data_IF_274653806784
#
_entry.id   IF_274653806784
#
_cell.length_a   1.000
_cell.length_b   1.000
_cell.length_c   1.000
_cell.angle_alpha   90.00
_cell.angle_beta   90.00
_cell.angle_gamma   90.00
#
_symmetry.space_group_name_H-M   'P 1'
#
loop_
_entity.id
_entity.type
_entity.pdbx_description
1 polymer ?
#
# COMPACT_ATOMS: atom_id res chain seq x y z
N UNK A 1 23.06 40.23 -68.15
CA UNK A 1 24.15 39.38 -67.27
C UNK A 1 23.32 40.21 -66.01
N UNK A 2 22.46 39.43 -64.97
CA UNK A 2 22.33 39.81 -63.70
C UNK A 2 22.69 38.59 -63.01
N UNK A 3 23.46 38.13 -62.02
CA UNK A 3 23.36 37.99 -61.34
C UNK A 3 22.39 37.60 -59.56
N UNK A 4 21.81 36.43 -59.73
CA UNK A 4 20.90 36.28 -58.67
C UNK A 4 21.95 35.60 -57.78
N UNK A 5 22.17 36.24 -56.22
CA UNK A 5 22.61 35.60 -55.30
C UNK A 5 21.55 35.00 -54.26
N UNK A 6 20.97 33.46 -54.63
CA UNK A 6 20.35 33.17 -53.37
C UNK A 6 21.15 33.24 -51.98
N UNK A 7 20.19 34.07 -50.93
CA UNK A 7 20.83 33.70 -49.74
C UNK A 7 19.76 32.64 -49.25
N UNK A 8 21.00 31.07 -48.59
CA UNK A 8 20.00 30.14 -48.12
C UNK A 8 20.25 31.00 -46.57
N UNK A 9 18.98 30.92 -46.02
CA UNK A 9 18.73 30.97 -44.46
C UNK A 9 18.92 29.81 -44.27
N UNK A 10 20.36 30.01 -42.56
CA UNK A 10 20.40 28.61 -41.66
C UNK A 10 19.66 28.38 -40.85
N UNK A 11 18.23 27.74 -40.77
CA UNK A 11 17.30 27.75 -39.58
C UNK A 11 18.13 26.81 -38.47
N UNK A 12 19.13 27.56 -37.79
CA UNK A 12 19.18 26.83 -36.49
C UNK A 12 17.84 26.05 -35.65
N UNK A 13 17.65 24.69 -35.25
CA UNK A 13 16.95 24.03 -35.04
C UNK A 13 17.56 24.15 -33.59
N UNK A 14 17.12 24.90 -32.08
CA UNK A 14 17.86 24.44 -30.88
C UNK A 14 16.62 23.16 -30.84
N UNK A 15 16.84 22.08 -31.04
CA UNK A 15 16.13 21.33 -30.60
C UNK A 15 16.57 21.28 -28.56
N UNK A 16 15.86 21.21 -27.90
CA UNK A 16 15.69 21.46 -26.08
C UNK A 16 15.64 19.98 -26.32
N UNK A 17 17.03 19.08 -26.28
CA UNK A 17 17.15 17.86 -25.70
C UNK A 17 16.64 18.18 -24.27
N UNK A 18 15.44 17.66 -23.78
CA UNK A 18 15.53 17.42 -22.61
C UNK A 18 15.85 15.96 -22.11
N UNK A 19 17.45 15.78 -21.42
CA UNK A 19 17.92 15.35 -21.55
C UNK A 19 17.42 14.41 -20.40
N UNK A 20 17.13 12.92 -20.87
CA UNK A 20 17.48 11.81 -19.85
C UNK A 20 17.96 11.90 -18.57
N UNK A 21 18.19 12.47 -17.53
CA UNK A 21 18.91 12.13 -16.63
C UNK A 21 19.36 10.56 -16.83
N UNK A 22 20.62 10.13 -17.17
CA UNK A 22 21.41 9.09 -17.39
C UNK A 22 21.22 8.26 -15.79
N UNK A 23 20.43 7.15 -15.64
CA UNK A 23 21.26 6.27 -14.37
C UNK A 23 22.25 5.77 -13.93
N UNK A 24 23.43 6.39 -14.87
CA UNK A 24 24.37 5.33 -14.30
C UNK A 24 25.76 6.55 -13.92
N UNK A 25 25.59 7.13 -13.27
CA UNK A 25 26.56 7.75 -12.06
C UNK A 25 26.64 6.90 -11.32
N UNK A 26 27.67 5.72 -11.01
CA UNK A 26 28.41 4.63 -10.45
C UNK A 26 28.03 5.17 -8.63
N UNK A 27 28.16 6.32 -8.75
CA UNK A 27 28.72 7.50 -7.33
C UNK A 27 27.20 7.38 -6.37
N UNK A 28 25.99 7.30 -7.19
CA UNK A 28 24.45 7.17 -6.30
C UNK A 28 24.18 5.53 -6.07
N UNK A 29 25.06 5.03 -6.61
CA UNK A 29 24.55 3.34 -5.72
C UNK A 29 25.78 3.18 -5.03
N UNK A 30 26.69 3.52 -4.56
CA UNK A 30 27.50 3.78 -3.31
C UNK A 30 27.08 3.82 -2.42
N UNK A 31 26.98 3.47 -1.24
CA UNK A 31 26.66 3.44 -0.02
C UNK A 31 26.82 5.08 0.36
N UNK A 32 26.72 5.84 1.42
CA UNK A 32 26.72 7.27 1.93
C UNK A 32 27.42 7.19 3.04
N UNK A 33 28.15 8.13 3.40
CA UNK A 33 28.29 8.42 4.84
C UNK A 33 27.46 8.71 5.88
N UNK A 34 27.18 8.34 6.96
CA UNK A 34 26.09 8.90 7.73
C UNK A 34 26.87 8.59 9.44
N UNK A 35 25.89 9.69 10.02
CA UNK A 35 26.97 9.20 11.92
C UNK A 35 26.13 8.24 12.50
N UNK A 36 24.87 7.98 11.90
CA UNK A 36 24.45 6.82 12.46
C UNK A 36 25.25 5.50 11.79
N UNK A 37 26.06 5.74 11.13
CA UNK A 37 26.69 4.51 10.50
C UNK A 37 25.39 3.49 9.33
N UNK A 38 26.00 2.26 8.92
CA UNK A 38 24.85 1.60 8.03
C UNK A 38 23.63 1.12 9.11
N UNK A 39 22.63 1.08 8.32
CA UNK A 39 21.37 0.63 8.86
C UNK A 39 22.02 -1.09 9.72
N UNK A 40 20.88 -1.59 10.58
CA UNK A 40 21.17 -3.26 10.55
C UNK A 40 20.25 -3.53 11.23
N UNK A 41 19.57 -4.27 10.51
CA UNK A 41 18.26 -4.92 10.20
C UNK A 41 18.06 -5.91 11.36
N UNK A 42 17.01 -6.41 12.44
CA UNK A 42 16.71 -7.38 12.81
C UNK A 42 16.71 -8.56 11.95
N UNK A 43 17.55 -9.88 12.73
CA UNK A 43 17.66 -10.78 12.61
C UNK A 43 16.04 -12.26 12.78
N UNK A 44 15.17 -11.54 13.47
CA UNK A 44 14.11 -12.52 13.77
C UNK A 44 12.94 -10.95 13.94
N UNK A 45 11.34 -12.40 13.23
CA UNK A 45 10.52 -11.12 12.98
C UNK A 45 9.69 -10.67 14.24
N UNK A 46 9.07 -10.30 14.72
CA UNK A 46 7.82 -10.08 15.62
C UNK A 46 7.52 -11.18 16.38
N UNK A 47 6.72 -12.24 15.25
CA UNK A 47 6.02 -13.55 16.01
C UNK A 47 7.34 -14.17 16.34
N UNK A 48 8.48 -14.36 16.47
CA UNK A 48 9.15 -15.00 17.14
C UNK A 48 9.55 -14.54 18.23
N UNK A 49 9.77 -12.50 18.82
CA UNK A 49 10.38 -12.28 19.71
C UNK A 49 9.57 -11.17 20.31
N UNK A 50 8.33 -11.17 20.26
CA UNK A 50 7.32 -10.00 20.77
C UNK A 50 7.86 -8.95 20.87
N UNK A 51 8.62 -8.19 19.99
CA UNK A 51 9.45 -7.22 19.68
C UNK A 51 9.45 -6.27 17.97
N UNK A 52 9.11 -5.31 18.44
CA UNK A 52 8.58 -4.46 17.18
C UNK A 52 9.77 -3.46 17.39
N UNK A 53 10.55 -3.24 16.17
CA UNK A 53 11.49 -2.13 15.30
C UNK A 53 10.64 -0.90 15.65
N UNK A 54 11.84 0.12 16.38
CA UNK A 54 11.33 1.61 16.55
C UNK A 54 12.26 2.58 15.65
N UNK A 55 12.61 2.55 14.44
CA UNK A 55 13.16 2.99 13.75
C UNK A 55 13.76 4.83 14.46
N UNK A 56 12.74 5.18 14.30
CA UNK A 56 12.49 6.86 14.76
C UNK A 56 13.50 6.61 16.06
N UNK A 57 13.37 5.97 17.28
CA UNK A 57 14.15 6.27 18.30
C UNK A 57 15.89 5.58 18.00
N UNK A 58 16.06 4.35 16.60
CA UNK A 58 17.06 4.54 16.25
C UNK A 58 18.19 5.66 16.00
N UNK A 59 17.03 6.58 15.19
CA UNK A 59 17.22 8.15 14.76
C UNK A 59 17.89 8.86 15.50
N UNK A 60 17.41 8.77 17.09
CA UNK A 60 17.43 9.59 17.95
C UNK A 60 16.41 10.54 18.45
N UNK A 61 15.44 10.60 17.88
CA UNK A 61 14.11 10.70 18.39
C UNK A 61 13.39 10.39 19.90
N UNK A 62 13.14 11.37 20.38
CA UNK A 62 12.53 10.52 22.02
C UNK A 62 11.32 10.32 21.89
N UNK A 63 10.55 9.57 22.76
CA UNK A 63 9.47 8.56 22.56
C UNK A 63 8.12 9.70 22.52
N UNK A 64 8.08 11.07 23.14
CA UNK A 64 7.50 12.03 23.03
C UNK A 64 7.21 12.77 21.72
N UNK A 65 8.30 12.82 20.63
CA UNK A 65 8.41 13.03 20.01
C UNK A 65 7.63 11.96 18.54
N UNK A 66 7.63 11.03 18.47
CA UNK A 66 7.59 9.49 17.83
C UNK A 66 5.65 10.17 18.41
N UNK A 67 4.98 10.15 19.56
CA UNK A 67 4.01 9.67 19.71
C UNK A 67 3.32 11.25 19.30
N UNK A 68 3.58 12.45 19.35
CA UNK A 68 3.36 13.70 19.06
C UNK A 68 3.16 13.53 17.65
N UNK A 69 4.29 13.15 16.42
CA UNK A 69 4.56 13.06 15.12
C UNK A 69 3.04 12.16 15.46
N UNK A 70 2.99 11.13 15.54
CA UNK A 70 1.74 10.23 14.95
C UNK A 70 0.17 10.54 15.68
N UNK A 71 0.14 11.33 16.51
CA UNK A 71 -0.91 12.38 17.14
C UNK A 71 -1.11 12.86 15.61
N UNK A 72 -0.06 13.96 15.66
CA UNK A 72 -0.22 14.84 14.45
C UNK A 72 -0.93 14.11 13.47
N UNK A 73 -0.21 13.22 12.72
CA UNK A 73 -0.30 12.45 11.54
C UNK A 73 -2.16 11.94 11.79
N UNK A 74 -2.70 11.24 12.77
CA UNK A 74 -3.51 10.80 12.75
C UNK A 74 -4.50 11.86 12.83
N UNK A 75 -4.16 13.39 13.43
CA UNK A 75 -5.49 14.69 13.60
C UNK A 75 -5.71 15.04 12.05
N UNK A 76 -4.73 14.95 11.29
CA UNK A 76 -4.57 15.73 10.16
C UNK A 76 -5.44 14.24 9.20
N UNK A 77 -5.66 13.47 9.40
CA UNK A 77 -6.49 12.11 8.73
C UNK A 77 -7.45 12.11 9.24
N UNK A 78 -8.13 12.28 10.37
CA UNK A 78 -9.10 11.72 10.92
C UNK A 78 -10.22 12.83 11.38
N UNK A 79 -9.28 14.16 11.74
CA UNK A 79 -10.05 14.86 12.63
C UNK A 79 -10.10 16.55 12.11
N UNK A 80 -8.62 16.60 11.65
CA UNK A 80 -8.26 18.12 10.93
C UNK A 80 -8.98 18.68 9.68
N UNK A 81 -8.81 20.05 9.39
CA UNK A 81 -9.38 20.41 8.24
C UNK A 81 -9.74 19.59 6.70
N UNK A 82 -8.30 18.67 6.65
CA UNK A 82 -8.40 18.14 4.88
C UNK A 82 -8.67 16.56 5.55
N UNK A 83 -9.64 16.49 6.54
CA UNK A 83 -9.77 14.79 7.27
C UNK A 83 -10.44 14.01 6.10
N UNK A 84 -10.31 12.86 5.62
CA UNK A 84 -11.09 12.07 5.27
C UNK A 84 -12.47 11.21 6.07
N UNK A 85 -12.60 11.11 7.04
CA UNK A 85 -12.81 10.24 8.12
C UNK A 85 -14.47 11.35 8.41
N UNK A 86 -15.46 11.05 8.19
CA UNK A 86 -16.73 11.53 8.22
C UNK A 86 -18.19 10.56 9.27
N UNK A 87 -18.21 11.03 9.84
CA UNK A 87 -19.19 10.55 10.82
C UNK A 87 -20.81 10.58 10.25
N UNK A 88 -21.48 9.69 10.69
CA UNK A 88 -23.04 9.26 9.80
C UNK A 88 -24.03 8.96 11.04
N UNK A 89 -24.78 10.03 11.12
CA UNK A 89 -25.74 9.88 12.63
C UNK A 89 -24.87 9.23 13.83
N UNK A 90 -25.35 8.65 15.03
CA UNK A 90 -24.76 7.80 15.99
C UNK A 90 -23.68 7.22 16.15
N UNK A 91 -23.63 6.19 15.01
CA UNK A 91 -23.47 4.72 15.28
C UNK A 91 -22.45 4.49 14.17
N UNK A 92 -22.06 5.10 12.97
CA UNK A 92 -21.55 4.98 11.37
C UNK A 92 -20.72 6.25 11.17
N UNK A 93 -19.19 5.55 10.67
CA UNK A 93 -18.43 6.40 9.77
C UNK A 93 -17.80 6.29 8.41
N UNK A 94 -17.64 6.80 7.64
CA UNK A 94 -17.17 6.40 6.01
C UNK A 94 -15.49 6.82 5.88
N UNK A 95 -14.42 6.68 5.68
CA UNK A 95 -13.44 6.91 4.87
C UNK A 95 -14.13 7.57 3.39
N UNK A 96 -13.50 8.62 2.88
CA UNK A 96 -13.96 9.49 1.45
C UNK A 96 -12.77 9.65 0.56
N UNK A 97 -12.29 8.86 -0.64
CA UNK A 97 -11.68 9.49 -1.36
C UNK A 97 -12.46 11.05 -1.81
N UNK A 98 -11.31 11.90 -1.26
CA UNK A 98 -12.01 13.14 -1.34
C UNK A 98 -12.12 13.87 -2.85
N UNK A 99 -11.50 13.24 -4.14
CA UNK A 99 -10.45 13.18 -5.12
C UNK A 99 -11.70 12.71 -6.12
N UNK A 100 -12.19 11.64 -6.23
CA UNK A 100 -13.20 10.57 -6.67
C UNK A 100 -14.68 11.10 -6.01
N UNK A 101 -14.77 11.62 -5.09
CA UNK A 101 -15.91 11.97 -4.12
C UNK A 101 -16.95 10.57 -4.32
N UNK A 102 -16.07 9.54 -3.94
CA UNK A 102 -16.65 8.29 -3.11
C UNK A 102 -16.06 7.57 -1.91
N UNK A 103 -16.68 6.54 -1.37
CA UNK A 103 -16.23 5.50 -0.01
C UNK A 103 -15.48 4.52 -1.00
N UNK A 104 -14.63 3.95 -0.69
CA UNK A 104 -14.03 2.61 -0.84
C UNK A 104 -13.45 1.48 -0.42
N UNK A 105 -13.75 0.31 -0.99
CA UNK A 105 -13.36 -0.95 0.73
C UNK A 105 -11.88 -0.32 0.94
N UNK A 106 -10.99 -0.09 0.01
CA UNK A 106 -9.85 0.50 0.26
C UNK A 106 -9.36 1.18 1.56
N UNK A 107 -10.06 2.30 1.18
CA UNK A 107 -10.17 3.52 2.51
C UNK A 107 -10.72 2.86 3.99
N UNK A 108 -11.88 2.07 3.53
CA UNK A 108 -12.29 1.43 4.98
C UNK A 108 -11.76 1.14 5.63
N UNK A 109 -11.14 -0.33 4.70
CA UNK A 109 -10.44 -0.76 5.17
C UNK A 109 -9.33 -0.27 6.23
N UNK A 110 -8.08 0.47 5.40
CA UNK A 110 -7.21 1.43 5.70
C UNK A 110 -7.50 2.14 7.63
N UNK A 111 -8.63 2.66 7.12
CA UNK A 111 -9.29 3.15 8.52
C UNK A 111 -9.43 2.47 9.48
N UNK A 112 -9.98 1.05 9.72
CA UNK A 112 -10.14 -0.15 10.06
C UNK A 112 -8.56 -0.13 10.91
N UNK A 113 -7.88 -0.81 9.86
CA UNK A 113 -6.56 -1.24 10.43
C UNK A 113 -5.91 -0.07 11.57
N UNK A 114 -6.16 1.39 10.74
CA UNK A 114 -5.23 2.14 11.78
C UNK A 114 -6.26 2.04 12.98
N UNK A 115 -7.35 2.25 13.16
CA UNK A 115 -8.31 1.94 14.21
C UNK A 115 -8.22 0.92 15.33
N UNK A 116 -7.81 -0.17 14.80
CA UNK A 116 -7.37 -1.38 15.43
C UNK A 116 -5.76 -1.31 16.16
N UNK A 117 -5.16 -0.40 15.45
CA UNK A 117 -3.91 -0.30 15.84
C UNK A 117 -3.35 0.67 16.89
N UNK A 118 -4.33 1.43 16.30
CA UNK A 118 -4.39 2.71 17.46
C UNK A 118 -5.16 2.58 19.06
N UNK A 119 -5.84 1.20 18.67
CA UNK A 119 -6.93 0.77 20.25
C UNK A 119 -7.84 2.15 20.48
N UNK A 120 -8.39 2.64 19.07
CA UNK A 120 -10.01 2.90 18.76
C UNK A 120 -11.12 2.11 18.47
N UNK A 121 -11.75 1.66 19.61
CA UNK A 121 -12.55 0.92 19.09
C UNK A 121 -14.02 1.36 18.71
N UNK A 122 -14.64 3.01 19.04
CA UNK A 122 -15.56 3.89 18.51
C UNK A 122 -15.01 3.66 17.04
N UNK A 123 -14.27 4.25 16.59
CA UNK A 123 -13.89 4.62 15.51
C UNK A 123 -13.82 3.05 14.36
N UNK A 124 -13.40 2.37 14.88
CA UNK A 124 -13.45 0.83 14.20
C UNK A 124 -14.83 0.44 13.95
N UNK A 125 -15.71 0.71 14.93
CA UNK A 125 -16.72 0.07 14.84
C UNK A 125 -17.82 0.82 13.99
N UNK A 126 -17.89 2.07 13.85
CA UNK A 126 -18.44 2.95 13.22
C UNK A 126 -17.88 2.98 11.90
N UNK A 127 -16.72 2.64 11.16
CA UNK A 127 -16.16 2.33 10.07
C UNK A 127 -17.15 0.64 9.06
N UNK A 128 -17.01 -0.43 10.51
CA UNK A 128 -17.70 -1.37 10.56
C UNK A 128 -18.94 -1.29 10.25
N UNK A 129 -19.54 -0.71 10.84
CA UNK A 129 -20.98 -0.75 10.63
C UNK A 129 -21.20 0.17 9.36
N UNK A 130 -20.99 0.80 8.94
CA UNK A 130 -21.39 1.80 7.84
C UNK A 130 -20.59 0.82 6.49
N UNK A 131 -19.24 0.24 6.67
CA UNK A 131 -19.23 -0.70 5.58
C UNK A 131 -20.11 -1.91 5.12
N UNK A 132 -20.32 -2.32 6.26
CA UNK A 132 -21.19 -3.67 6.28
C UNK A 132 -22.62 -3.50 5.81
N UNK A 133 -22.97 -2.16 6.13
CA UNK A 133 -24.35 -1.75 5.54
C UNK A 133 -24.88 -1.08 4.28
N UNK A 134 -23.50 -0.67 3.89
CA UNK A 134 -23.88 0.46 2.79
C UNK A 134 -22.61 -0.97 1.28
N UNK A 135 -21.76 -1.49 1.62
CA UNK A 135 -20.98 -1.81 0.57
C UNK A 135 -21.11 -3.62 0.64
N UNK A 136 -21.06 -4.22 1.64
CA UNK A 136 -21.39 -5.75 2.33
C UNK A 136 -23.05 -6.01 1.20
N UNK A 137 -22.54 -7.07 0.57
CA UNK A 137 -23.80 -7.48 -0.53
C UNK A 137 -23.95 -8.90 0.50
N UNK A 138 -25.36 -8.84 1.09
CA UNK A 138 -26.02 -9.46 1.59
C UNK A 138 -26.89 -10.96 0.58
N UNK A 139 -26.38 -12.01 0.81
CA UNK A 139 -26.84 -12.60 -0.03
C UNK A 139 -27.21 -12.67 -1.47
N UNK A 140 -27.58 -13.86 -2.63
CA UNK A 140 -27.03 -14.30 -3.89
C UNK A 140 -25.30 -14.63 -3.92
N UNK A 141 -25.20 -14.52 -5.31
CA UNK A 141 -23.61 -15.24 -5.93
C UNK A 141 -22.63 -14.30 -5.02
N UNK A 142 -22.90 -12.97 -4.70
CA UNK A 142 -21.70 -11.80 -3.98
C UNK A 142 -22.05 -12.13 -2.72
N UNK A 143 -22.58 -12.62 -1.83
CA UNK A 143 -22.99 -12.88 -0.41
C UNK A 143 -21.35 -12.64 0.36
N UNK A 144 -21.31 -11.93 1.08
CA UNK A 144 -20.00 -11.92 2.00
C UNK A 144 -19.21 -10.57 1.52
N UNK A 145 -19.16 -10.62 -0.15
CA UNK A 145 -18.48 -9.62 -0.84
C UNK A 145 -18.74 -8.00 -0.74
N UNK A 146 -17.70 -7.21 -1.08
CA UNK A 146 -18.08 -5.72 -1.26
C UNK A 146 -18.43 -4.87 -2.46
N UNK A 147 -19.63 -4.30 -2.70
CA UNK A 147 -18.96 -3.16 -3.73
C UNK A 147 -18.07 -2.53 -3.31
N UNK A 148 -16.99 -2.37 -4.13
CA UNK A 148 -15.63 -1.25 -4.14
C UNK A 148 -15.85 -0.16 -4.19
N UNK A 149 -16.88 0.63 -4.59
CA UNK A 149 -17.26 2.26 -4.38
C UNK A 149 -18.35 2.28 -4.21
N UNK A 150 -18.64 3.29 -3.30
CA UNK A 150 -20.18 3.60 -2.81
C UNK A 150 -20.12 5.20 -2.63
N UNK A 151 -20.93 5.96 -3.48
CA UNK A 151 -21.80 7.01 -2.64
C UNK A 151 -21.76 7.41 -1.58
N UNK A 152 -20.94 8.23 -0.67
CA UNK A 152 -21.38 7.92 0.33
C UNK A 152 -22.79 8.69 0.96
N UNK A 153 -22.99 9.95 0.32
CA UNK A 153 -24.27 10.86 0.37
C UNK A 153 -25.53 9.76 0.07
N UNK A 154 -25.40 8.89 -0.46
CA UNK A 154 -26.68 8.39 -0.66
C UNK A 154 -26.95 6.71 -0.50
N UNK A 155 -25.62 6.07 -0.08
CA UNK A 155 -25.45 4.33 0.15
C UNK A 155 -25.53 3.88 -1.47
N UNK A 156 -25.44 4.70 -2.84
CA UNK A 156 -25.86 3.80 -3.82
C UNK A 156 -24.19 3.57 -4.18
N UNK A 157 -24.12 2.44 -4.63
CA UNK A 157 -22.99 1.50 -5.69
C UNK A 157 -22.73 2.48 -6.52
N UNK A 158 -21.53 2.67 -6.86
CA UNK A 158 -20.98 3.33 -8.02
C UNK A 158 -20.66 1.61 -8.92
N UNK A 159 -20.39 0.78 -8.24
CA UNK A 159 -19.78 -0.37 -8.87
C UNK A 159 -20.24 -1.81 -7.66
N UNK A 160 -21.10 -2.54 -8.07
CA UNK A 160 -21.52 -3.99 -7.61
C UNK A 160 -20.17 -4.76 -7.38
N UNK A 161 -19.42 -4.92 -8.05
CA UNK A 161 -17.85 -5.64 -8.02
C UNK A 161 -17.18 -5.31 -6.75
N UNK A 162 -16.59 -6.14 -6.67
CA UNK A 162 -15.20 -6.57 -5.53
C UNK A 162 -14.01 -5.73 -6.37
N UNK A 163 -13.26 -5.30 -5.01
CA UNK A 163 -11.75 -5.15 -5.19
C UNK A 163 -11.34 -5.80 -3.92
N UNK A 164 -10.25 -7.06 -4.54
CA UNK A 164 -10.20 -7.77 -3.79
C UNK A 164 -9.19 -7.16 -2.33
N UNK A 165 -8.58 -6.24 -2.29
CA UNK A 165 -7.18 -5.96 -1.33
C UNK A 165 -8.32 -5.32 -0.49
N UNK A 166 -9.81 -4.81 -0.56
CA UNK A 166 -10.96 -4.29 0.77
C UNK A 166 -11.18 -6.04 1.95
N UNK A 167 -11.33 -6.72 0.62
CA UNK A 167 -11.29 -8.23 1.46
C UNK A 167 -10.15 -8.29 2.20
N UNK A 168 -9.21 -8.35 1.97
CA UNK A 168 -7.79 -9.08 2.85
C UNK A 168 -7.31 -8.04 3.96
N UNK A 169 -7.51 -6.72 4.11
CA UNK A 169 -7.67 -5.82 5.20
C UNK A 169 -8.88 -5.96 5.83
N UNK A 170 -9.73 -6.26 5.61
CA UNK A 170 -11.53 -6.46 6.16
C UNK A 170 -10.67 -7.74 7.23
N UNK A 171 -10.46 -8.94 6.90
CA UNK A 171 -10.33 -9.96 7.11
C UNK A 171 -9.37 -9.87 8.68
N UNK A 172 -7.98 -9.30 8.25
CA UNK A 172 -7.20 -9.21 8.88
C UNK A 172 -7.71 -8.42 10.06
N UNK A 173 -8.44 -7.41 10.04
CA UNK A 173 -8.61 -5.98 10.57
C UNK A 173 -9.40 -6.70 11.95
N UNK A 174 -10.78 -7.50 11.66
CA UNK A 174 -11.97 -7.98 12.20
C UNK A 174 -10.81 -9.09 12.82
N UNK A 175 -10.34 -10.14 12.39
CA UNK A 175 -9.58 -10.97 13.37
C UNK A 175 -8.82 -10.22 14.76
N UNK A 176 -7.60 -8.79 14.27
CA UNK A 176 -7.43 -8.21 15.32
C UNK A 176 -8.15 -7.45 15.71
N UNK A 177 -9.83 -6.45 15.67
CA UNK A 177 -10.50 -6.71 16.53
C UNK A 177 -10.81 -7.60 17.75
N UNK A 178 -11.12 -8.87 16.95
CA UNK A 178 -11.74 -10.20 17.92
C UNK A 178 -10.24 -10.22 18.99
N UNK A 179 -9.18 -10.10 18.58
CA UNK A 179 -7.70 -10.62 19.63
C UNK A 179 -7.73 -9.68 20.34
N UNK A 180 -8.05 -8.16 20.25
CA UNK A 180 -8.19 -6.73 21.12
C UNK A 180 -9.12 -6.35 21.75
N UNK A 181 -10.58 -6.46 21.57
CA UNK A 181 -11.90 -6.26 21.69
C UNK A 181 -12.58 -7.75 22.53
N UNK A 182 -12.11 -8.43 21.99
CA UNK A 182 -12.94 -9.42 22.28
C UNK A 182 -14.53 -9.71 21.10
N UNK A 183 -15.67 -11.07 21.42
CA UNK A 183 -16.31 -11.11 20.42
C UNK A 183 -17.89 -10.27 21.06
N UNK A 184 -18.37 -10.64 22.27
CA UNK A 184 -19.15 -9.77 22.90
C UNK A 184 -19.30 -8.27 23.08
N UNK A 185 -19.57 -7.47 22.13
CA UNK A 185 -19.17 -6.22 22.18
C UNK A 185 -20.09 -5.40 21.36
N UNK A 186 -21.29 -5.97 21.13
CA UNK A 186 -22.29 -5.62 20.01
C UNK A 186 -21.79 -5.78 18.51
N UNK A 187 -20.81 -6.47 18.01
CA UNK A 187 -20.21 -6.67 16.99
C UNK A 187 -19.49 -7.93 17.68
N UNK A 188 -19.21 -9.20 16.72
CA UNK A 188 -18.69 -10.66 16.97
C UNK A 188 -17.77 -10.59 16.02
N UNK A 189 -16.58 -10.19 15.75
CA UNK A 189 -15.70 -9.54 14.83
C UNK A 189 -14.82 -11.03 14.16
N UNK A 190 -15.09 -11.93 14.76
CA UNK A 190 -14.01 -13.18 14.94
C UNK A 190 -15.35 -13.64 13.67
N UNK A 191 -16.59 -13.85 13.99
CA UNK A 191 -17.73 -14.71 12.85
C UNK A 191 -18.02 -13.28 11.83
N UNK A 192 -17.33 -12.55 12.16
CA UNK A 192 -17.62 -11.32 10.57
C UNK A 192 -16.23 -11.55 9.70
N UNK A 193 -15.12 -12.05 10.45
CA UNK A 193 -13.94 -12.11 9.64
C UNK A 193 -13.77 -13.36 9.17
N UNK A 194 -14.37 -14.52 9.83
CA UNK A 194 -14.78 -15.79 9.29
C UNK A 194 -15.51 -15.58 8.24
N UNK A 195 -16.86 -14.90 7.81
CA UNK A 195 -17.37 -15.14 6.73
C UNK A 195 -17.46 -14.72 5.65
N UNK A 196 -16.18 -13.36 5.53
CA UNK A 196 -15.41 -12.93 4.54
C UNK A 196 -14.51 -14.08 4.09
N UNK A 197 -13.84 -14.05 4.80
CA UNK A 197 -12.74 -15.37 4.39
C UNK A 197 -13.10 -16.37 4.17
N UNK A 198 -14.22 -17.15 4.84
CA UNK A 198 -14.87 -18.07 3.75
C UNK A 198 -15.49 -17.93 2.44
N UNK A 199 -15.99 -16.77 2.33
CA UNK A 199 -16.37 -16.06 1.07
C UNK A 199 -15.31 -16.13 -0.06
N UNK A 200 -13.97 -15.53 0.19
CA UNK A 200 -12.77 -15.44 -0.20
C UNK A 200 -12.59 -16.76 -1.53
N UNK A 201 -12.91 -17.70 -0.66
CA UNK A 201 -11.98 -19.01 -1.64
C UNK A 201 -12.96 -20.14 -2.24
N UNK A 202 -14.63 -20.11 -1.53
CA UNK A 202 -15.71 -21.31 -1.48
C UNK A 202 -16.61 -21.02 -2.52
N UNK A 203 -16.66 -19.73 -3.22
CA UNK A 203 -17.37 -19.05 -4.39
C UNK A 203 -17.28 -20.77 -6.09
N UNK A 204 -18.49 -20.81 -6.32
CA UNK A 204 -18.60 -21.77 -7.42
C UNK A 204 -18.46 -20.89 -8.80
N UNK A 205 -18.35 -19.92 -8.81
CA UNK A 205 -18.84 -19.49 -10.29
C UNK A 205 -20.19 -19.25 -10.72
N UNK A 206 -21.39 -19.27 -9.94
CA UNK A 206 -22.57 -18.75 -10.39
C UNK A 206 -22.36 -17.61 -10.51
N UNK A 207 -23.25 -16.99 -11.33
CA UNK A 207 -23.22 -15.63 -12.17
C UNK A 207 -21.91 -15.16 -12.42
N UNK A 208 -21.24 -15.84 -12.62
CA UNK A 208 -19.62 -15.31 -12.98
C UNK A 208 -18.81 -15.01 -11.63
N UNK A 209 -19.47 -14.99 -10.64
CA UNK A 209 -18.30 -14.42 -9.18
C UNK A 209 -17.47 -15.54 -9.08
N UNK A 210 -15.92 -15.41 -8.63
CA UNK A 210 -15.19 -16.11 -8.53
C UNK A 210 -14.98 -16.00 -7.42
N UNK A 211 -13.78 -17.09 -6.95
CA UNK A 211 -12.62 -16.58 -5.70
C UNK A 211 -11.85 -15.28 -5.78
N UNK A 212 -11.66 -14.52 -4.25
CA UNK A 212 -10.64 -13.89 -4.05
C UNK A 212 -9.69 -14.34 -3.92
N UNK A 213 -9.19 -15.66 -3.40
CA UNK A 213 -7.85 -16.73 -3.58
C UNK A 213 -8.33 -17.41 -4.61
N UNK A 214 -7.21 -16.94 -5.41
CA UNK A 214 -7.29 -18.06 -6.44
C UNK A 214 -6.45 -19.64 -6.37
N UNK A 215 -7.42 -20.72 -5.59
CA UNK A 215 -7.19 -21.80 -4.92
C UNK A 215 -5.88 -22.57 -5.71
N UNK A 216 -6.09 -22.68 -7.22
CA UNK A 216 -5.16 -23.32 -7.87
C UNK A 216 -3.45 -22.43 -7.95
N UNK A 217 -3.38 -21.34 -7.91
CA UNK A 217 -2.35 -20.54 -8.02
C UNK A 217 -1.83 -19.83 -6.73
N UNK A 218 -2.99 -20.24 -5.93
CA UNK A 218 -2.99 -19.46 -3.87
C UNK A 218 -2.27 -18.16 -3.97
N UNK A 219 -2.66 -17.21 -4.82
CA UNK A 219 -2.36 -15.99 -4.92
C UNK A 219 -4.17 -15.39 -5.27
N UNK A 220 -3.77 -13.91 -4.71
CA UNK A 220 -5.26 -13.28 -4.69
C UNK A 220 -5.08 -12.57 -6.61
N UNK A 221 -6.27 -13.03 -6.67
CA UNK A 221 -6.61 -11.65 -7.71
C UNK A 221 -7.48 -10.93 -7.98
N UNK A 222 -7.29 -10.01 -9.41
CA UNK A 222 -7.37 -8.50 -8.81
C UNK A 222 -8.82 -8.59 -8.89
N UNK A 223 -10.16 -8.53 -9.37
CA UNK A 223 -11.29 -8.60 -9.04
C UNK A 223 -11.66 -10.14 -9.22
N UNK A 224 -12.51 -10.66 -8.52
CA UNK A 224 -13.14 -12.23 -8.16
C UNK A 224 -14.32 -12.23 -9.47
N UNK A 225 -14.01 -11.60 -10.46
CA UNK A 225 -14.64 -12.04 -11.50
C UNK A 225 -13.93 -12.38 -12.89
N UNK A 226 -15.15 -12.72 -14.11
CA UNK A 226 -14.47 -13.67 -15.11
C UNK A 226 -13.17 -12.52 -15.59
N UNK A 227 -13.49 -11.36 -15.25
CA UNK A 227 -12.65 -10.06 -16.12
C UNK A 227 -11.17 -9.75 -15.02
N UNK A 228 -11.21 -10.54 -14.10
CA UNK A 228 -10.14 -10.28 -13.23
C UNK A 228 -9.59 -11.36 -12.54
N UNK A 229 -10.26 -12.38 -12.62
CA UNK A 229 -9.28 -14.00 -11.74
C UNK A 229 -8.22 -14.95 -12.35
N UNK A 230 -8.13 -14.08 -13.57
CA UNK A 230 -6.70 -14.68 -14.06
C UNK A 230 -5.48 -13.85 -13.67
N UNK A 231 -5.41 -12.81 -13.09
CA UNK A 231 -4.84 -11.75 -13.29
C UNK A 231 -4.98 -11.12 -11.55
N UNK A 232 -3.39 -10.15 -11.46
CA UNK A 232 -3.57 -9.72 -9.85
C UNK A 232 -2.81 -8.87 -10.38
N UNK A 233 -3.01 -7.88 -8.90
CA UNK A 233 -1.90 -6.63 -8.44
C UNK A 233 -1.18 -7.07 -7.33
N UNK A 234 0.28 -6.66 -7.47
CA UNK A 234 1.61 -7.45 -6.60
C UNK A 234 1.24 -6.41 -5.39
N UNK A 235 0.42 -5.35 -5.36
CA UNK A 235 0.17 -4.76 -3.78
C UNK A 235 -0.75 -5.53 -3.15
N UNK A 236 -1.91 -6.52 -3.27
CA UNK A 236 -2.46 -7.70 -3.18
C UNK A 236 -1.69 -8.68 -2.80
N UNK A 237 -0.84 -8.92 -2.86
CA UNK A 237 -0.03 -10.07 -2.20
C UNK A 237 0.43 -9.69 -0.97
N UNK A 238 0.46 -9.85 0.69
CA UNK A 238 -0.05 -9.74 1.81
C UNK A 238 0.33 -11.11 2.24
N UNK A 239 1.74 -11.51 2.65
CA UNK A 239 2.29 -12.46 2.74
C UNK A 239 2.27 -12.70 4.33
N UNK A 240 2.56 -11.52 5.10
CA UNK A 240 1.64 -11.49 6.56
C UNK A 240 0.59 -11.84 6.65
N UNK A 241 -0.55 -11.27 6.18
CA UNK A 241 -1.78 -11.32 6.48
C UNK A 241 -1.88 -13.19 6.63
N UNK A 242 -1.80 -13.25 5.37
CA UNK A 242 -1.86 -14.83 5.10
C UNK A 242 -1.19 -15.71 6.15
N UNK A 243 -0.22 -15.75 7.01
CA UNK A 243 0.43 -16.09 8.44
C UNK A 243 -0.40 -15.81 9.44
N UNK A 244 -1.36 -14.54 9.53
CA UNK A 244 -2.41 -13.91 10.45
C UNK A 244 -3.49 -14.86 10.11
N UNK A 245 -3.72 -15.30 9.32
CA UNK A 245 -5.19 -16.29 9.21
C UNK A 245 -4.76 -17.68 9.36
N UNK A 246 -3.73 -18.01 8.80
CA UNK A 246 -2.97 -19.61 9.32
C UNK A 246 -3.12 -19.58 10.93
N UNK A 247 -2.99 -18.06 11.67
CA UNK A 247 -2.54 -18.35 13.02
C UNK A 247 -4.39 -18.34 13.70
N UNK A 248 -4.81 -16.94 13.20
CA UNK A 248 -6.35 -16.84 13.64
C UNK A 248 -7.63 -17.73 13.34
N UNK A 249 -7.62 -17.74 12.28
CA UNK A 249 -9.01 -18.20 11.31
C UNK A 249 -9.57 -19.19 12.16
N UNK A 250 -8.57 -20.65 12.36
CA UNK A 250 -9.12 -21.53 13.24
C UNK A 250 -10.24 -22.27 12.40
N UNK A 251 -10.00 -22.32 10.65
CA UNK A 251 -11.24 -22.66 9.91
C UNK A 251 -10.54 -24.15 9.28
N UNK A 252 -9.20 -24.65 9.95
CA UNK A 252 -8.44 -25.74 9.58
C UNK A 252 -8.09 -26.01 8.06
N UNK A 253 -7.44 -24.76 7.49
CA UNK A 253 -6.85 -24.42 6.48
C UNK A 253 -5.84 -23.93 7.13
N UNK A 254 -4.99 -24.09 7.76
CA UNK A 254 -3.38 -23.23 8.09
C UNK A 254 -2.75 -23.40 7.56
N UNK A 255 -2.20 -24.78 6.65
CA UNK A 255 -1.24 -24.85 5.96
C UNK A 255 -1.68 -24.28 5.09
N UNK A 256 -3.27 -24.10 3.93
CA UNK A 256 -3.25 -23.64 2.74
C UNK A 256 -2.39 -22.10 3.04
N UNK A 257 -2.97 -21.19 3.91
CA UNK A 257 -3.13 -19.83 4.16
C UNK A 257 -1.24 -19.45 4.15
N UNK A 258 -0.43 -20.61 5.06
CA UNK A 258 0.85 -20.85 4.92
C UNK A 258 1.66 -20.62 3.70
N UNK A 259 0.56 -21.83 2.76
CA UNK A 259 1.24 -22.23 1.31
C UNK A 259 1.16 -20.72 0.51
N UNK A 260 -0.27 -19.97 0.77
CA UNK A 260 -0.40 -18.70 0.33
C UNK A 260 0.84 -17.71 -0.01
N UNK A 261 1.51 -17.62 1.72
CA UNK A 261 2.64 -16.72 2.22
C UNK A 261 3.68 -16.94 1.39
N UNK A 262 3.74 -18.49 1.66
CA UNK A 262 5.08 -18.75 0.87
C UNK A 262 5.39 -18.32 -0.62
N UNK A 263 4.15 -18.79 -1.47
CA UNK A 263 3.45 -18.44 -2.89
C UNK A 263 3.62 -16.83 -2.90
N UNK A 264 3.36 -15.79 -2.06
CA UNK A 264 3.29 -14.42 -2.49
C UNK A 264 4.60 -14.08 -2.00
N UNK A 265 5.31 -14.51 -1.47
CA UNK A 265 7.24 -14.14 -0.87
C UNK A 265 7.72 -14.54 -2.77
N UNK A 266 7.52 -15.63 -3.23
CA UNK A 266 7.77 -15.97 -4.46
C UNK A 266 7.15 -15.38 -5.68
N UNK A 267 6.14 -15.10 -5.02
CA UNK A 267 5.52 -14.27 -6.76
C UNK A 267 6.34 -12.26 -6.36
N UNK A 268 6.62 -12.16 -5.30
CA UNK A 268 6.96 -10.62 -5.29
C UNK A 268 8.80 -10.92 -5.46
N UNK A 269 9.00 -11.54 -5.30
CA UNK A 269 10.39 -11.82 -5.62
C UNK A 269 10.62 -11.72 -7.29
N UNK A 270 9.54 -12.19 -8.16
CA UNK A 270 9.76 -12.27 -9.72
C UNK A 270 9.20 -10.99 -10.45
N UNK A 271 7.79 -10.50 -9.32
CA UNK A 271 7.16 -9.13 -9.90
C UNK A 271 8.20 -7.82 -9.46
N UNK A 272 8.95 -8.00 -8.57
CA UNK A 272 9.67 -6.96 -8.69
C UNK A 272 11.15 -6.64 -9.76
N UNK A 273 11.16 -6.06 -10.63
CA UNK A 273 12.34 -5.73 -11.22
C UNK A 273 13.97 -6.11 -10.45
N UNK A 274 14.70 -6.48 -10.89
CA UNK A 274 15.87 -6.93 -10.66
C UNK A 274 17.08 -5.89 -10.25
N UNK A 275 16.79 -4.93 -10.86
CA UNK A 275 18.08 -3.78 -10.68
C UNK A 275 17.25 -2.61 -10.02
N UNK A 276 15.79 -2.35 -10.22
CA UNK A 276 15.31 -1.46 -9.95
C UNK A 276 14.40 -1.03 -8.32
N UNK A 277 13.96 -2.61 -8.22
CA UNK A 277 13.33 -2.99 -7.10
C UNK A 277 11.59 -2.13 -7.64
N UNK A 278 11.31 -1.88 -8.72
CA UNK A 278 10.14 -1.67 -9.35
C UNK A 278 9.25 -2.68 -9.81
N UNK A 279 7.95 -2.48 -9.33
CA UNK A 279 6.89 -3.52 -9.68
C UNK A 279 5.91 -2.99 -10.53
N UNK A 280 5.38 -3.83 -11.69
CA UNK A 280 3.88 -3.03 -12.42
C UNK A 280 2.83 -3.14 -11.28
N UNK A 281 2.02 -1.99 -11.79
CA UNK A 281 0.49 -2.02 -10.60
C UNK A 281 -0.35 -3.15 -11.36
N UNK A 282 -0.72 -3.39 -12.46
CA UNK A 282 -1.04 -5.26 -12.86
C UNK A 282 0.18 -6.44 -13.32
N UNK A 283 -0.29 -7.44 -13.18
CA UNK A 283 0.88 -8.49 -13.42
C UNK A 283 -0.14 -9.74 -13.39
N UNK A 284 0.38 -10.73 -14.76
CA UNK A 284 0.21 -12.05 -13.97
C UNK A 284 0.29 -12.83 -13.05
N UNK A 285 -0.27 -13.83 -12.57
CA UNK A 285 0.58 -14.67 -11.49
C UNK A 285 2.10 -15.83 -11.68
N UNK A 286 2.77 -14.94 -12.80
CA UNK A 286 3.93 -15.05 -12.54
C UNK A 286 4.88 -14.04 -12.74
N UNK A 287 4.11 -12.88 -12.23
CA UNK A 287 4.78 -11.49 -12.01
C UNK A 287 5.15 -10.58 -13.31
N UNK A 288 4.66 -11.01 -14.70
CA UNK A 288 4.96 -10.71 -16.20
C UNK A 288 3.87 -9.20 -15.89
N UNK A 289 4.46 -8.17 -16.34
CA UNK A 289 3.56 -6.90 -16.38
C UNK A 289 2.26 -7.05 -17.45
N UNK A 290 0.97 -6.59 -16.75
CA UNK A 290 -0.38 -6.88 -17.70
C UNK A 290 -0.82 -5.20 -17.54
N UNK A 291 -1.22 -5.26 -19.00
CA UNK A 291 -1.58 -3.69 -19.05
C UNK A 291 -3.27 -3.86 -19.64
N UNK A 292 -4.34 -3.30 -19.44
CA UNK A 292 -5.55 -2.71 -19.46
C UNK A 292 -5.45 -1.94 -19.98
N UNK A 293 -5.94 -1.37 -21.43
CA UNK A 293 -5.89 0.04 -22.13
C UNK A 293 -4.70 1.15 -21.65
N UNK A 294 -4.72 1.55 -20.99
CA UNK A 294 -3.66 2.65 -20.49
C UNK A 294 -2.79 2.54 -19.30
N UNK A 295 -3.96 1.36 -18.36
CA UNK A 295 -3.18 1.17 -17.06
C UNK A 295 -2.71 -0.48 -17.43
N UNK A 296 -2.05 -0.17 -16.14
CA UNK A 296 -1.31 -1.21 -16.04
C UNK A 296 0.14 -0.99 -16.58
N UNK A 297 0.88 -1.67 -16.17
CA UNK A 297 2.60 -1.90 -16.86
C UNK A 297 3.20 -0.92 -16.26
N UNK A 298 2.70 -0.36 -15.14
CA UNK A 298 4.12 1.01 -14.62
C UNK A 298 3.83 1.02 -13.29
N UNK A 299 5.07 1.81 -12.62
CA UNK A 299 5.01 1.37 -10.85
C UNK A 299 4.53 3.05 -10.74
N UNK A 300 3.10 2.73 -10.09
CA UNK A 300 1.84 3.97 -9.68
C UNK A 300 1.06 3.56 -8.56
N UNK A 301 0.54 4.11 -7.69
CA UNK A 301 -0.40 4.19 -6.75
C UNK A 301 -0.53 3.03 -6.26
N UNK A 302 -0.86 1.95 -6.48
CA UNK A 302 -1.14 0.52 -5.79
C UNK A 302 0.27 -0.35 -6.04
N UNK A 303 1.00 0.24 -6.88
CA UNK A 303 2.48 -0.16 -6.67
C UNK A 303 3.61 0.22 -5.17
N UNK A 304 3.28 1.53 -5.01
CA UNK A 304 3.72 2.00 -3.87
C UNK A 304 3.11 1.38 -2.67
N UNK A 305 2.40 0.51 -2.74
CA UNK A 305 2.19 -0.11 -1.64
C UNK A 305 3.18 -1.22 -1.35
N UNK A 306 3.84 -1.68 -2.44
CA UNK A 306 4.64 -3.15 -2.38
C UNK A 306 5.87 -3.19 -1.58
N UNK A 307 6.57 -1.91 -0.89
CA UNK A 307 7.58 -1.67 -0.60
C UNK A 307 7.55 -1.68 1.06
N UNK A 308 6.07 -1.32 1.56
CA UNK A 308 5.75 -1.14 2.70
C UNK A 308 5.24 -2.89 3.07
N UNK A 309 4.58 -3.22 2.07
CA UNK A 309 4.30 -5.04 2.27
C UNK A 309 5.38 -6.04 2.41
N UNK A 310 6.15 -5.63 1.88
CA UNK A 310 7.51 -6.45 1.80
C UNK A 310 8.47 -5.87 3.37
N UNK A 311 8.24 -4.72 3.55
CA UNK A 311 8.78 -4.52 4.88
C UNK A 311 7.76 -5.25 6.27
N UNK A 312 6.41 -5.18 6.43
CA UNK A 312 5.83 -5.48 7.13
C UNK A 312 6.22 -7.01 6.89
N UNK A 313 6.29 -8.17 6.02
CA UNK A 313 6.77 -9.15 5.93
C UNK A 313 7.51 -9.42 6.72
N UNK A 314 8.55 -8.64 6.76
CA UNK A 314 10.22 -8.94 7.06
C UNK A 314 9.69 -8.01 9.00
N UNK A 315 8.99 -7.59 9.07
CA UNK A 315 9.06 -6.89 10.60
C UNK A 315 8.68 -8.07 11.21
N UNK A 316 7.13 -8.29 10.37
CA UNK A 316 6.61 -9.61 11.54
C UNK A 316 6.90 -10.90 11.27
N UNK A 317 8.01 -10.86 10.86
CA UNK A 317 7.58 -12.86 10.40
C UNK A 317 9.24 -12.87 9.67
N UNK A 318 10.17 -12.06 9.21
CA UNK A 318 11.00 -12.47 8.74
C UNK A 318 11.85 -13.78 8.11
N UNK A 319 10.84 -14.50 7.05
CA UNK A 319 11.13 -15.33 6.78
C UNK A 319 12.13 -15.53 5.52
N UNK A 320 12.13 -14.44 4.57
CA UNK A 320 12.41 -14.30 3.47
C UNK A 320 13.94 -13.44 3.39
N UNK A 321 14.82 -12.83 4.42
CA UNK A 321 15.81 -12.22 4.42
C UNK A 321 16.22 -11.49 3.81
N UNK A 322 16.88 -12.77 3.21
CA UNK A 322 18.36 -12.26 2.14
C UNK A 322 17.40 -11.88 1.47
N UNK A 323 16.15 -12.22 0.73
CA UNK A 323 15.79 -11.42 -0.91
C UNK A 323 15.14 -9.75 -0.28
N UNK A 324 14.24 -9.68 1.20
CA UNK A 324 13.65 -8.68 1.36
C UNK A 324 14.87 -7.60 1.56
N UNK A 325 16.07 -7.81 2.19
CA UNK A 325 17.25 -6.95 2.29
C UNK A 325 17.76 -6.78 1.02
N UNK A 326 17.79 -7.34 0.07
CA UNK A 326 18.47 -6.85 -1.21
C UNK A 326 17.44 -6.04 -1.53
N UNK A 327 15.72 -6.47 -2.19
CA UNK A 327 14.86 -5.95 -2.21
C UNK A 327 15.08 -4.39 -1.76
N UNK A 328 14.90 -3.87 -0.65
CA UNK A 328 14.60 -2.76 0.23
C UNK A 328 16.17 -2.00 -0.33
N UNK A 329 17.26 -2.89 -0.11
CA UNK A 329 18.66 -1.90 -1.17
C UNK A 329 18.54 -1.28 -2.31
N UNK A 330 17.26 -2.11 -3.27
CA UNK A 330 17.09 -1.97 -4.30
C UNK A 330 16.46 -0.52 -4.88
N UNK A 331 15.44 -0.77 -4.12
CA UNK A 331 14.19 0.58 -4.39
C UNK A 331 14.79 1.24 -3.62
N UNK A 332 15.26 1.46 -2.40
CA UNK A 332 16.08 2.76 -2.12
C UNK A 332 17.27 3.30 -2.52
N UNK A 333 17.95 2.29 -3.51
CA UNK A 333 19.18 2.79 -4.15
C UNK A 333 18.78 3.52 -5.49
N UNK A 334 17.34 2.86 -6.00
CA UNK A 334 16.91 3.66 -7.24
C UNK A 334 15.91 4.82 -6.90
N UNK A 335 15.26 5.24 -6.03
CA UNK A 335 15.04 6.06 -5.43
C UNK A 335 15.80 7.66 -5.03
N UNK A 336 16.96 6.96 -4.14
CA UNK A 336 18.04 7.75 -3.85
C UNK A 336 18.45 8.28 -5.22
N UNK A 337 18.98 7.52 -5.98
CA UNK A 337 19.53 8.12 -7.41
C UNK A 337 18.68 8.97 -8.44
N UNK A 338 17.34 9.00 -8.39
CA UNK A 338 16.22 9.69 -8.66
C UNK A 338 16.42 10.98 -7.74
N UNK A 339 17.28 11.48 -6.84
CA UNK A 339 17.57 12.63 -5.81
C UNK A 339 15.78 12.43 -4.26
N UNK A 340 16.77 12.19 -3.26
CA UNK A 340 15.46 11.80 -2.28
C UNK A 340 14.84 12.84 -1.71
N UNK A 341 15.20 13.92 -1.97
CA UNK A 341 13.51 14.74 -1.90
C UNK A 341 13.02 15.40 -3.06
N UNK A 342 13.13 14.45 -4.57
CA UNK A 342 12.63 15.37 -5.56
C UNK A 342 12.01 13.79 -6.97
N UNK A 343 12.33 12.62 -5.97
CA UNK A 343 12.08 11.57 -6.94
C UNK A 343 10.53 11.88 -7.12
N UNK A 344 10.49 10.78 -8.57
CA UNK A 344 9.08 11.04 -9.04
C UNK A 344 8.14 10.10 -8.46
N UNK A 345 6.82 10.00 -8.96
CA UNK A 345 5.78 9.26 -8.29
C UNK A 345 5.39 7.83 -9.10
N UNK A 346 6.04 7.94 -10.30
CA UNK A 346 5.36 7.22 -11.39
C UNK A 346 6.27 6.80 -12.41
N UNK A 347 6.57 5.44 -12.65
CA UNK A 347 8.24 5.22 -13.55
C UNK A 347 7.48 3.55 -14.58
N UNK A 348 8.09 3.37 -15.45
CA UNK A 348 8.17 2.12 -15.60
C UNK A 348 9.08 1.01 -15.39
N UNK A 349 9.08 0.15 -14.85
CA UNK A 349 9.41 -0.62 -14.28
C UNK A 349 11.31 -1.07 -14.15
N UNK A 350 11.79 -0.51 -15.46
CA UNK A 350 13.19 -0.31 -16.01
C UNK A 350 13.55 0.92 -15.07
N UNK A 351 12.50 1.67 -14.88
CA UNK A 351 13.05 3.21 -13.78
C UNK A 351 12.99 4.15 -15.20
N UNK A 352 12.83 4.19 -16.00
CA UNK A 352 12.32 4.90 -17.26
C UNK A 352 10.79 5.95 -16.68
N UNK A 353 10.74 7.38 -17.03
CA UNK A 353 9.71 7.50 -17.02
C UNK A 353 8.63 7.46 -17.58
N UNK A 354 6.98 7.74 -17.52
CA UNK A 354 6.18 6.71 -18.25
C UNK A 354 5.73 7.12 -19.33
N UNK A 355 5.33 7.37 -20.45
CA UNK A 355 4.45 8.29 -21.24
C UNK A 355 2.98 8.67 -21.32
N UNK A 356 2.20 8.04 -20.16
CA UNK A 356 1.05 7.85 -19.98
C UNK A 356 1.14 8.21 -18.45
N UNK A 357 0.88 9.44 -17.62
CA UNK A 357 0.87 9.85 -16.54
C UNK A 357 -0.83 9.94 -15.99
N UNK A 358 -1.08 8.63 -14.94
CA UNK A 358 -2.18 8.85 -14.19
C UNK A 358 -2.10 8.94 -13.17
N UNK A 359 -3.14 10.21 -13.18
CA UNK A 359 -3.66 11.03 -12.00
C UNK A 359 -5.21 10.88 -11.30
N UNK A 360 -5.69 10.96 -10.07
CA UNK A 360 -6.88 11.44 -9.26
C UNK A 360 -6.95 13.14 -10.10
N UNK A 361 -8.67 13.01 -10.59
CA UNK A 361 -9.39 14.22 -10.48
C UNK A 361 -8.41 14.98 -12.05
N UNK A 362 -7.97 14.02 -12.56
CA UNK A 362 -7.66 14.88 -14.36
C UNK A 362 -6.12 15.13 -14.13
N UNK A 363 -5.64 15.48 -13.32
CA UNK A 363 -3.81 15.83 -13.35
C UNK A 363 -3.00 14.90 -13.88
N UNK A 364 -2.54 15.50 -14.96
CA UNK A 364 -1.35 14.83 -15.26
C UNK A 364 0.25 15.28 -15.46
N UNK A 365 0.51 15.31 -14.12
CA UNK A 365 1.79 15.93 -13.36
C UNK A 365 2.61 14.34 -12.51
N UNK A 366 3.68 14.43 -12.66
CA UNK A 366 4.65 13.51 -11.87
C UNK A 366 5.00 14.53 -10.42
N UNK A 367 4.90 14.11 -9.49
CA UNK A 367 5.24 14.36 -8.52
C UNK A 367 5.84 13.68 -7.22
N UNK A 368 6.55 14.23 -6.52
CA UNK A 368 7.19 13.67 -5.06
C UNK A 368 6.34 13.19 -4.20
N UNK A 369 5.74 12.43 -4.03
CA UNK A 369 4.20 12.36 -4.16
C UNK A 369 4.28 11.58 -1.97
N UNK A 370 4.03 11.96 -1.12
CA UNK A 370 4.03 11.82 -0.07
C UNK A 370 3.44 10.40 0.51
N UNK A 371 3.06 9.80 0.07
CA UNK A 371 2.82 8.45 -0.12
C UNK A 371 3.66 7.22 -0.37
N UNK A 372 4.37 7.58 -1.92
CA UNK A 372 6.06 6.88 -2.08
C UNK A 372 7.10 7.39 -1.13
N UNK A 373 6.89 8.54 -0.87
CA UNK A 373 8.04 9.17 0.32
C UNK A 373 7.90 8.14 1.44
N UNK A 374 6.66 7.99 2.02
CA UNK A 374 6.09 7.30 3.17
C UNK A 374 6.67 6.15 2.96
N UNK A 375 6.13 5.21 2.20
CA UNK A 375 6.00 3.93 1.99
C UNK A 375 7.53 2.95 1.32
N UNK A 376 8.10 4.23 0.87
CA UNK A 376 9.48 3.87 0.42
C UNK A 376 10.72 3.56 1.92
N UNK A 377 10.05 4.84 2.50
CA UNK A 377 11.03 4.95 4.12
C UNK A 377 10.51 3.80 5.08
N UNK A 378 9.16 3.28 4.80
CA UNK A 378 9.37 2.12 5.48
C UNK A 378 9.70 0.94 5.35
N UNK A 379 10.75 0.50 3.66
CA UNK A 379 11.62 -0.49 3.61
C UNK A 379 12.70 -0.63 4.41
N UNK A 380 13.00 0.20 5.30
CA UNK A 380 14.07 0.91 5.99
C UNK A 380 14.08 0.06 7.63
N UNK A 381 13.24 -0.55 7.68
CA UNK A 381 13.27 -1.62 8.52
C UNK A 381 13.44 -2.87 8.19
N UNK A 382 14.27 -3.14 7.11
CA UNK A 382 14.70 -4.43 5.98
C UNK A 382 16.27 -3.54 5.99
N UNK A 383 16.51 -2.30 5.49
CA UNK A 383 17.41 -1.43 5.57
C UNK A 383 19.05 -2.05 5.68
N UNK A 384 19.35 -2.25 5.31
CA UNK A 384 21.54 -2.26 5.15
C UNK A 384 22.29 -1.42 4.98
N UNK A 385 21.91 -0.48 4.59
CA UNK A 385 22.84 0.96 3.80
C UNK A 385 22.77 2.10 4.97
N UNK A 386 23.81 2.97 4.70
CA UNK A 386 23.70 4.44 5.76
C UNK A 386 22.05 5.50 4.80
N UNK A 387 22.34 4.86 3.56
CA UNK A 387 20.98 5.87 2.90
C UNK A 387 19.60 5.41 3.48
N UNK A 388 19.79 4.57 3.98
CA UNK A 388 18.20 4.42 4.46
C UNK A 388 17.71 5.34 5.40
N UNK A 389 18.72 5.77 6.66
CA UNK A 389 18.50 7.17 7.34
C UNK A 389 17.67 8.01 6.30
N UNK A 390 18.11 8.60 5.58
CA UNK A 390 18.04 9.38 4.22
C UNK A 390 16.27 9.30 4.26
N UNK A 391 16.04 8.32 4.31
CA UNK A 391 14.46 7.65 3.69
C UNK A 391 13.80 8.33 5.52
N UNK A 392 14.36 7.66 6.23
CA UNK A 392 13.98 7.84 7.82
C UNK A 392 13.62 9.12 7.50
N UNK A 393 14.66 10.18 7.83
CA UNK A 393 14.50 11.60 7.32
C UNK A 393 13.68 12.47 6.86
N UNK A 394 13.36 11.64 5.62
CA UNK A 394 12.52 12.10 4.85
C UNK A 394 10.84 12.43 5.42
N UNK A 395 10.59 10.87 6.02
CA UNK A 395 9.28 11.06 6.21
C UNK A 395 9.46 11.67 7.62
N UNK A 396 10.07 11.30 8.12
CA UNK A 396 10.03 12.30 9.50
C UNK A 396 9.74 13.80 9.53
N UNK A 397 10.49 14.74 8.29
CA UNK A 397 10.17 15.76 8.11
C UNK A 397 9.01 15.85 6.80
N UNK A 398 8.53 15.58 6.69
CA UNK A 398 7.37 15.18 5.68
C UNK A 398 5.84 15.67 6.69
N UNK A 399 5.32 16.49 5.79
CA UNK A 399 3.85 16.71 6.52
C UNK A 399 2.80 16.71 4.99
N UNK A 400 1.59 15.99 5.58
CA UNK A 400 0.62 16.14 4.88
C UNK A 400 -0.29 17.83 4.62
N UNK A 401 0.04 18.40 3.86
CA UNK A 401 -0.17 19.42 3.07
C UNK A 401 -0.58 19.84 1.54
N UNK A 402 -1.03 20.39 1.18
CA UNK A 402 -1.07 20.71 -0.27
C UNK A 402 0.06 20.82 -1.25
N UNK A 403 0.12 20.29 -1.90
CA UNK A 403 1.53 20.72 -3.16
C UNK A 403 1.40 21.80 -3.52
N UNK A 404 2.56 22.27 -4.50
CA UNK A 404 2.94 24.31 -4.41
C UNK A 404 1.74 24.38 -5.58
N UNK A 405 1.78 23.22 -6.37
CA UNK A 405 0.66 23.55 -7.20
C UNK A 405 -1.12 23.58 -6.63
N UNK A 406 -0.90 23.35 -5.67
CA UNK A 406 -2.14 22.96 -4.90
C UNK A 406 -3.45 22.15 -4.75
N UNK A 407 -2.60 20.50 -5.40
CA UNK A 407 -2.70 19.43 -5.24
C UNK A 407 -2.84 18.69 -4.12
N UNK A 408 -3.55 17.94 -3.27
CA UNK A 408 -4.06 17.52 -1.99
C UNK A 408 -4.25 16.63 -1.67
N UNK A 409 -3.96 15.37 -1.46
CA UNK A 409 -4.45 14.38 -1.32
C UNK A 409 -4.42 13.35 -0.16
N UNK A 410 -4.96 13.81 0.86
CA UNK A 410 -5.14 13.42 2.20
C UNK A 410 -5.53 11.83 2.17
N UNK A 411 -6.68 11.70 1.31
CA UNK A 411 -6.88 9.78 1.05
C UNK A 411 -5.62 9.22 1.12
N UNK A 412 -5.16 8.89 -0.18
CA UNK A 412 -4.33 8.25 -0.76
C UNK A 412 -2.43 8.30 0.17
N UNK A 413 -2.69 9.45 -0.05
CA UNK A 413 -0.84 9.81 0.08
C UNK A 413 -1.22 9.70 2.14
N UNK A 414 -2.32 10.94 2.89
CA UNK A 414 -2.50 10.61 4.03
C UNK A 414 -2.80 9.14 4.67
N UNK A 415 -3.15 8.51 4.34
CA UNK A 415 -3.51 7.21 4.52
C UNK A 415 -2.01 6.16 4.69
N UNK A 416 -1.44 6.13 3.62
CA UNK A 416 0.14 5.71 3.68
C UNK A 416 1.18 6.11 4.25
N UNK A 417 1.16 7.26 4.88
CA UNK A 417 1.87 8.30 5.43
C UNK A 417 1.25 7.76 7.25
N UNK A 418 0.60 7.68 7.37
CA UNK A 418 0.17 7.20 8.51
C UNK A 418 0.58 5.94 9.46
N UNK A 419 0.00 5.05 8.10
CA UNK A 419 0.92 3.61 7.98
C UNK A 419 2.25 3.41 8.51
N UNK A 420 3.01 4.41 7.43
CA UNK A 420 4.38 4.14 7.77
C UNK A 420 4.90 4.85 8.38
N UNK A 421 4.19 5.89 9.84
CA UNK A 421 4.73 5.85 10.56
C UNK A 421 4.13 5.06 11.54
N UNK A 422 3.48 4.39 11.94
CA UNK A 422 3.19 3.83 12.73
C UNK A 422 4.06 2.06 12.40
N UNK A 423 4.68 1.82 11.30
CA UNK A 423 5.44 0.73 10.90
C UNK A 423 7.26 1.39 11.31
N UNK A 424 7.40 2.81 11.02
CA UNK A 424 8.88 2.67 11.77
C UNK A 424 8.98 3.33 12.83
N UNK A 425 7.89 3.51 14.22
CA UNK A 425 7.81 3.39 15.51
C UNK A 425 7.21 2.41 15.98
N UNK A 426 7.25 1.28 15.78
CA UNK A 426 6.90 -0.02 16.00
C UNK A 426 5.21 -0.15 16.43
N UNK A 427 4.52 0.56 16.24
CA UNK A 427 2.60 0.54 16.76
C UNK A 427 2.73 -0.15 15.29
N UNK A 428 2.64 -0.70 14.52
CA UNK A 428 1.72 -1.08 13.57
C UNK A 428 2.52 -2.83 13.48
N UNK A 429 1.58 -3.25 14.45
CA UNK A 429 1.46 -4.65 15.21
C UNK A 429 0.81 -5.68 14.90
N UNK A 430 0.93 -7.33 15.05
CA UNK A 430 0.13 -8.43 15.42
C UNK A 430 -0.36 -8.18 16.63
N UNK A 431 -1.60 -8.46 16.78
CA UNK A 431 -2.75 -8.06 17.73
C UNK A 431 -2.96 -9.39 18.05
N UNK A 432 -2.07 -9.89 19.01
CA UNK A 432 -2.74 -11.31 19.64
C UNK A 432 -3.23 -11.43 21.20
N UNK A 433 -3.91 -12.68 21.10
CA UNK A 433 -5.70 -12.33 21.89
C UNK A 433 -4.98 -12.22 23.48
N UNK A 434 -5.07 -11.49 24.47
CA UNK A 434 -5.15 -11.27 25.07
C UNK A 434 -5.23 -12.56 26.79
#
# INVERSE_FOLDING_TARGET
>A
MKRIICLTALIAFFGLCFGSREYDTLDCKKDIKDQRGKMKPWKKGAWETGRYRNIFMEAGYTRADIDTKLARAYFDVFEGPGKVYFEVGDSMAYISDLKNHDARTEGLSYGMMVAVQLNKKDVFDRLWRWTKKYMQHQGGAMDAYFAWSVKPATGKHNSEGSASDGELYFVTDLLFASNRWGNNTGINYYAEARRILDAMWSKDGTEGIMNVINVEHKQITFVPDKSGYNWTDPSYHLPAFFEIWAEYAKDGREQFYRDCADTARVFLYRACNNVTGLNSDYTDFSGVPKTRGRMGGAFRYDSWRVPMNIAMDYSWFAKDKKWQQDYGKRIQNFLFCRGIDTFEDQFNIDGTLPTYILQAGGYQKLRHSLGLVSTSAATSLIGIQAKSWKFVDAVWNARLEPYSDGYFDPYYDGLLYLFSLMHLSGNYRIITPG
#
